data_IF_561907331341
#
_entry.id   IF_561907331341
#
_cell.length_a   1.000
_cell.length_b   1.000
_cell.length_c   1.000
_cell.angle_alpha   90.00
_cell.angle_beta   90.00
_cell.angle_gamma   90.00
#
_symmetry.space_group_name_H-M   'P 1'
#
loop_
_entity.id
_entity.type
_entity.pdbx_description
1 polymer ?
#
# COMPACT_ATOMS: atom_id res chain seq x y z
N UNK A 1 23.52 10.58 -63.55
CA UNK A 1 23.58 11.92 -62.50
C UNK A 1 22.06 12.37 -62.01
N UNK A 2 20.79 12.18 -63.13
CA UNK A 2 19.50 12.79 -62.81
C UNK A 2 18.50 11.42 -62.10
N UNK A 3 19.05 10.22 -62.31
CA UNK A 3 18.92 9.22 -61.41
C UNK A 3 19.07 9.54 -59.70
N UNK A 4 20.16 10.01 -59.83
CA UNK A 4 20.56 9.79 -58.15
C UNK A 4 20.27 11.03 -57.66
N UNK A 5 20.08 12.21 -57.98
CA UNK A 5 19.49 13.05 -57.67
C UNK A 5 17.36 12.97 -57.23
N UNK A 6 17.00 12.14 -58.35
CA UNK A 6 15.54 11.40 -58.25
C UNK A 6 15.48 10.79 -56.84
N UNK A 7 16.39 9.46 -56.19
CA UNK A 7 16.58 8.83 -55.25
C UNK A 7 16.87 9.92 -54.09
N UNK A 8 17.70 10.77 -54.01
CA UNK A 8 17.78 11.88 -53.23
C UNK A 8 17.00 12.09 -52.57
N UNK A 9 15.97 13.04 -53.91
CA UNK A 9 14.49 13.76 -53.38
C UNK A 9 13.50 12.63 -53.00
N UNK A 10 13.77 11.27 -53.65
CA UNK A 10 12.60 10.33 -52.76
C UNK A 10 13.00 9.83 -51.49
N UNK A 11 14.18 9.73 -51.05
CA UNK A 11 14.67 9.87 -49.76
C UNK A 11 14.59 10.90 -48.69
N UNK A 12 14.39 12.41 -49.92
CA UNK A 12 13.76 13.21 -48.94
C UNK A 12 12.54 13.43 -48.44
N UNK A 13 11.88 13.04 -49.44
CA UNK A 13 10.51 13.35 -49.24
C UNK A 13 9.89 11.78 -48.46
N UNK A 14 10.52 10.32 -48.21
CA UNK A 14 10.72 9.32 -47.30
C UNK A 14 11.07 9.94 -45.69
N UNK A 15 11.93 10.61 -45.65
CA UNK A 15 12.47 11.83 -43.97
C UNK A 15 11.65 13.15 -43.83
N UNK A 16 10.54 12.66 -44.37
CA UNK A 16 9.39 13.58 -43.52
C UNK A 16 9.28 12.99 -42.59
N UNK A 17 9.85 12.89 -41.03
CA UNK A 17 9.71 12.86 -40.10
C UNK A 17 8.19 13.07 -40.05
N UNK A 18 7.58 12.04 -39.67
CA UNK A 18 5.92 12.29 -39.31
C UNK A 18 6.01 12.43 -37.53
N UNK A 19 6.23 13.81 -37.63
CA UNK A 19 5.97 14.38 -36.40
C UNK A 19 4.72 14.56 -35.52
N UNK A 20 4.47 13.73 -34.66
CA UNK A 20 3.13 13.51 -33.70
C UNK A 20 3.25 15.35 -33.44
N UNK A 21 1.42 15.56 -33.95
CA UNK A 21 0.73 16.99 -34.01
C UNK A 21 0.62 17.38 -32.29
N UNK A 22 0.33 16.45 -31.85
CA UNK A 22 -0.16 16.12 -30.68
C UNK A 22 1.16 15.88 -29.49
N UNK A 23 1.40 16.95 -28.72
CA UNK A 23 1.94 16.37 -27.13
C UNK A 23 1.62 16.83 -26.03
N UNK A 24 2.41 16.27 -24.87
CA UNK A 24 1.64 16.24 -23.81
C UNK A 24 3.22 17.22 -23.01
N UNK A 25 2.75 18.22 -22.09
CA UNK A 25 3.37 19.22 -21.39
C UNK A 25 3.04 18.76 -20.14
N UNK A 26 4.19 18.55 -19.33
CA UNK A 26 3.91 18.39 -17.54
C UNK A 26 4.91 19.35 -17.14
N UNK A 27 4.55 19.19 -15.69
CA UNK A 27 5.69 20.07 -14.97
C UNK A 27 6.67 19.78 -15.23
N UNK A 28 7.72 21.17 -15.28
CA UNK A 28 8.86 21.46 -15.17
C UNK A 28 9.54 20.70 -14.09
N UNK A 29 8.89 21.09 -12.47
CA UNK A 29 9.41 20.79 -11.18
C UNK A 29 9.63 19.22 -11.19
N UNK A 30 10.02 19.04 -10.05
CA UNK A 30 10.56 17.47 -9.29
C UNK A 30 9.07 17.11 -8.52
N UNK A 31 7.82 16.60 -9.21
CA UNK A 31 6.50 16.17 -8.11
C UNK A 31 6.85 15.61 -7.00
N UNK A 32 6.34 15.80 -5.92
CA UNK A 32 6.20 15.33 -5.00
C UNK A 32 5.16 14.47 -4.28
N UNK A 33 4.27 13.50 -3.61
CA UNK A 33 3.20 13.09 -3.28
C UNK A 33 2.46 13.76 -2.40
N UNK A 34 1.28 14.40 -2.61
CA UNK A 34 0.57 14.99 -2.41
C UNK A 34 0.58 16.46 -2.80
N UNK A 35 1.40 16.57 -4.09
CA UNK A 35 1.30 17.96 -4.45
C UNK A 35 0.16 17.99 -5.86
N UNK A 36 -0.40 19.43 -6.57
CA UNK A 36 -1.10 19.22 -7.27
C UNK A 36 -0.52 19.24 -8.72
N UNK A 37 -0.81 18.74 -9.78
CA UNK A 37 -0.25 18.47 -11.36
C UNK A 37 -0.78 18.44 -12.39
N UNK A 38 -1.06 19.41 -13.43
CA UNK A 38 -1.91 19.62 -14.54
C UNK A 38 -0.72 18.95 -15.63
N UNK A 39 -1.72 18.15 -16.44
CA UNK A 39 -0.90 17.47 -17.84
C UNK A 39 -1.56 18.14 -18.77
N UNK A 40 -1.00 19.21 -19.78
CA UNK A 40 -1.98 20.06 -20.67
C UNK A 40 -1.50 19.01 -21.99
N UNK A 41 -2.60 18.44 -22.83
CA UNK A 41 -2.43 18.04 -24.27
C UNK A 41 -2.82 19.36 -25.05
N UNK A 42 -1.48 19.63 -26.25
CA UNK A 42 -1.41 20.66 -27.17
C UNK A 42 -1.00 19.98 -28.71
N UNK A 43 -1.96 21.08 -29.23
CA UNK A 43 -1.62 20.23 -30.82
C UNK A 43 -0.83 21.68 -31.21
N UNK A 44 0.73 21.03 -32.10
CA UNK A 44 1.86 22.05 -32.65
C UNK A 44 1.33 22.50 -33.89
N UNK A 45 0.23 22.33 -34.79
CA UNK A 45 -0.41 22.59 -35.75
C UNK A 45 -1.55 23.24 -35.57
N UNK A 46 -2.25 23.56 -34.41
CA UNK A 46 -3.55 24.22 -34.85
C UNK A 46 -4.94 23.64 -35.57
N UNK A 47 -4.91 22.45 -35.70
CA UNK A 47 -5.32 22.28 -36.83
C UNK A 47 -6.25 21.08 -36.04
N UNK A 48 -6.02 20.45 -35.30
CA UNK A 48 -7.34 19.65 -34.44
C UNK A 48 -8.05 20.09 -33.25
N UNK A 49 -9.70 19.31 -33.96
CA UNK A 49 -10.52 19.65 -32.49
C UNK A 49 -10.26 19.26 -31.57
N UNK A 50 -9.93 19.69 -31.04
CA UNK A 50 -9.62 19.25 -29.31
C UNK A 50 -11.07 18.38 -28.92
N UNK A 51 -11.85 18.72 -29.18
CA UNK A 51 -12.98 17.86 -28.78
C UNK A 51 -12.93 16.70 -29.15
N UNK A 52 -12.21 16.24 -29.70
CA UNK A 52 -12.38 14.60 -29.97
C UNK A 52 -10.77 14.17 -29.40
N UNK A 53 -10.23 15.10 -28.74
CA UNK A 53 -8.79 14.30 -28.04
C UNK A 53 -9.01 13.94 -26.93
N UNK A 54 -8.49 12.62 -26.30
CA UNK A 54 -8.55 12.24 -24.96
C UNK A 54 -7.58 11.91 -24.51
N UNK A 55 -7.20 11.97 -22.90
CA UNK A 55 -6.07 11.39 -21.85
C UNK A 55 -6.30 9.75 -22.07
N UNK A 56 -5.19 9.43 -22.27
CA UNK A 56 -4.68 7.89 -21.93
C UNK A 56 -3.85 7.95 -20.90
N UNK A 57 -3.74 6.66 -19.88
CA UNK A 57 -2.46 6.18 -19.23
C UNK A 57 -2.35 4.56 -19.78
N UNK A 58 -1.10 4.39 -19.85
CA UNK A 58 -0.38 3.08 -19.59
C UNK A 58 -0.39 2.04 -18.03
N UNK A 59 -1.77 1.16 -18.16
CA UNK A 59 -1.49 0.36 -17.21
C UNK A 59 0.02 -0.21 -17.12
N UNK A 60 0.20 -0.25 -15.75
CA UNK A 60 1.77 -1.11 -15.25
C UNK A 60 1.19 -2.58 -15.34
N UNK A 61 0.09 -3.10 -14.96
CA UNK A 61 -0.15 -4.62 -15.56
C UNK A 61 -0.46 -5.29 -16.13
N UNK A 62 -1.56 -4.77 -16.98
CA UNK A 62 -2.09 -5.39 -18.42
C UNK A 62 -1.28 -4.94 -19.80
N UNK A 63 -0.50 -3.79 -19.20
CA UNK A 63 0.31 -3.27 -20.79
C UNK A 63 -0.49 -2.72 -21.86
N UNK A 64 -1.70 -1.72 -21.41
CA UNK A 64 -2.66 -1.43 -22.17
C UNK A 64 -2.71 -0.39 -21.92
N UNK A 65 -3.25 0.37 -22.90
CA UNK A 65 -3.54 1.95 -22.60
C UNK A 65 -5.16 2.25 -22.60
N UNK A 66 -5.43 2.59 -20.91
CA UNK A 66 -7.11 3.27 -20.91
C UNK A 66 -7.19 4.40 -20.67
N UNK A 67 -8.24 5.02 -21.66
CA UNK A 67 -9.11 6.09 -21.11
C UNK A 67 -9.01 6.47 -20.40
N UNK A 68 -8.95 7.77 -19.93
CA UNK A 68 -9.20 9.01 -19.30
C UNK A 68 -10.39 9.53 -19.29
N UNK A 69 -11.45 9.19 -19.23
CA UNK A 69 -12.74 10.32 -19.37
C UNK A 69 -13.61 10.35 -18.31
N UNK A 70 -14.17 11.64 -18.21
CA UNK A 70 -15.48 12.12 -16.93
C UNK A 70 -16.43 10.91 -17.28
N UNK A 71 -16.82 10.46 -18.18
CA UNK A 71 -17.88 9.50 -18.23
C UNK A 71 -17.98 7.81 -18.93
N UNK A 72 -16.64 7.59 -18.83
CA UNK A 72 -16.48 5.96 -19.17
C UNK A 72 -15.48 5.24 -18.48
N UNK A 73 -16.49 4.09 -18.11
CA UNK A 73 -15.82 3.00 -17.38
C UNK A 73 -15.82 2.74 -15.91
N UNK A 74 -16.83 2.30 -15.19
CA UNK A 74 -16.97 1.67 -14.58
C UNK A 74 -16.95 2.02 -13.22
N UNK A 75 -17.88 1.93 -12.49
CA UNK A 75 -18.42 2.58 -10.76
C UNK A 75 -17.06 1.73 -10.32
N UNK A 76 -16.35 0.80 -10.06
CA UNK A 76 -15.54 0.47 -9.75
C UNK A 76 -14.12 0.67 -10.08
N UNK A 77 -13.65 0.94 -11.08
CA UNK A 77 -12.58 1.85 -11.20
C UNK A 77 -12.52 3.43 -10.36
N UNK A 78 -13.38 4.09 -10.21
CA UNK A 78 -13.99 5.33 -9.89
C UNK A 78 -13.31 5.45 -8.43
N UNK A 79 -13.73 4.55 -7.49
CA UNK A 79 -13.38 4.28 -6.12
C UNK A 79 -12.44 4.20 -5.41
N UNK A 80 -11.24 3.68 -6.57
CA UNK A 80 -9.61 3.44 -6.11
C UNK A 80 -8.41 4.45 -5.96
N UNK A 81 -8.88 4.92 -7.59
CA UNK A 81 -7.93 5.58 -8.52
C UNK A 81 -7.89 7.04 -8.23
N UNK A 82 -8.80 7.53 -8.97
CA UNK A 82 -9.33 8.62 -9.19
C UNK A 82 -10.30 9.68 -8.26
N UNK A 83 -9.80 9.90 -7.14
CA UNK A 83 -10.49 10.88 -6.39
C UNK A 83 -10.05 12.14 -6.50
N UNK A 84 -9.38 12.40 -7.28
CA UNK A 84 -8.95 14.05 -7.49
C UNK A 84 -8.08 14.36 -8.86
N UNK A 85 -8.80 13.63 -10.25
CA UNK A 85 -8.38 13.90 -11.42
C UNK A 85 -9.78 14.41 -12.35
N UNK A 86 -9.42 15.58 -12.62
CA UNK A 86 -10.29 15.89 -13.33
C UNK A 86 -10.19 16.64 -14.76
N UNK A 87 -11.03 16.41 -15.96
CA UNK A 87 -10.57 16.87 -17.32
C UNK A 87 -11.22 17.88 -17.68
N UNK A 88 -10.66 19.31 -18.18
CA UNK A 88 -11.25 20.37 -18.59
C UNK A 88 -10.55 20.26 -19.66
N UNK A 89 -11.22 21.49 -20.88
CA UNK A 89 -11.12 21.34 -22.02
C UNK A 89 -11.12 23.09 -21.55
N UNK A 90 -10.31 23.64 -21.66
CA UNK A 90 -10.01 25.14 -22.15
C UNK A 90 -8.97 26.07 -22.86
N UNK A 91 -9.49 26.87 -23.96
CA UNK A 91 -8.87 27.35 -25.11
C UNK A 91 -8.28 26.58 -26.13
N UNK A 92 -8.98 25.97 -26.20
CA UNK A 92 -8.32 25.04 -27.18
C UNK A 92 -7.67 23.74 -27.13
N UNK A 93 -7.32 23.56 -24.91
CA UNK A 93 -6.47 22.78 -24.70
C UNK A 93 -7.34 21.43 -23.86
N UNK A 94 -6.65 20.62 -24.10
CA UNK A 94 -6.72 19.30 -22.96
C UNK A 94 -6.10 19.36 -21.70
N UNK A 95 -6.70 19.29 -20.74
CA UNK A 95 -6.19 19.62 -19.21
C UNK A 95 -6.13 18.55 -18.62
N UNK A 96 -5.65 17.68 -18.01
CA UNK A 96 -5.86 16.67 -16.95
C UNK A 96 -5.04 17.03 -15.58
N UNK A 97 -6.17 17.58 -14.71
CA UNK A 97 -5.93 17.90 -13.68
C UNK A 97 -5.72 16.99 -12.68
N UNK A 98 -4.79 16.79 -11.68
CA UNK A 98 -4.29 15.86 -10.57
C UNK A 98 -4.65 16.43 -9.63
N UNK A 99 -5.12 16.47 -8.63
CA UNK A 99 -5.69 17.68 -7.40
C UNK A 99 -4.11 17.07 -6.23
N UNK A 100 -4.16 15.66 -5.98
CA UNK A 100 -3.12 15.35 -4.82
C UNK A 100 -2.79 14.04 -5.54
N UNK A 101 -1.27 14.30 -5.93
CA UNK A 101 -0.45 12.67 -7.04
C UNK A 101 -0.07 11.90 -5.53
N UNK A 102 -0.31 10.87 -6.12
CA UNK A 102 0.00 9.86 -5.22
C UNK A 102 1.21 8.95 -6.03
N UNK A 103 1.52 7.59 -5.38
CA UNK A 103 2.59 7.19 -5.28
C UNK A 103 1.71 6.24 -6.91
N UNK A 104 0.65 5.69 -6.74
CA UNK A 104 0.21 5.34 -7.76
C UNK A 104 -0.27 6.01 -9.34
N UNK A 105 -0.18 7.73 -8.83
CA UNK A 105 -0.33 8.58 -10.09
C UNK A 105 0.65 8.41 -10.95
N UNK A 106 1.80 8.25 -10.65
CA UNK A 106 3.44 7.79 -11.00
C UNK A 106 2.92 6.81 -12.16
N UNK A 107 3.26 7.32 -13.51
CA UNK A 107 3.40 6.59 -14.72
C UNK A 107 3.34 6.88 -16.06
N UNK A 108 2.66 6.66 -17.53
CA UNK A 108 3.01 7.09 -18.35
C UNK A 108 1.88 7.38 -18.83
N UNK A 109 1.93 8.96 -19.88
CA UNK A 109 0.28 9.44 -19.88
C UNK A 109 0.61 9.73 -21.62
N UNK A 110 -0.54 9.97 -22.22
CA UNK A 110 -0.25 10.44 -23.58
C UNK A 110 -1.67 10.67 -23.78
N UNK A 111 -1.75 12.01 -24.95
CA UNK A 111 -3.03 11.72 -25.38
C UNK A 111 -2.87 11.09 -26.71
N UNK A 112 -4.30 11.21 -27.39
CA UNK A 112 -5.09 10.70 -28.56
C UNK A 112 -6.13 11.62 -28.89
N UNK A 113 -6.36 11.42 -30.07
CA UNK A 113 -7.76 11.92 -31.12
C UNK A 113 -8.20 10.78 -31.33
N UNK A 114 -9.91 10.73 -31.76
CA UNK A 114 -10.50 9.91 -31.80
C UNK A 114 -10.68 9.82 -33.78
N UNK A 115 -10.29 10.74 -34.13
CA UNK A 115 -10.16 10.64 -35.74
C UNK A 115 -9.44 9.77 -36.30
N UNK A 116 -9.73 8.60 -36.93
CA UNK A 116 -8.77 7.65 -37.27
C UNK A 116 -8.40 7.40 -38.52
N UNK A 117 -8.60 9.12 -39.03
CA UNK A 117 -7.81 9.56 -40.76
C UNK A 117 -6.38 9.47 -40.59
N UNK A 118 -6.10 9.92 -39.18
CA UNK A 118 -4.28 10.39 -39.18
C UNK A 118 -3.55 9.13 -38.70
N UNK A 119 -2.57 9.08 -39.42
CA UNK A 119 -1.35 8.22 -38.93
C UNK A 119 -1.17 8.33 -37.58
N UNK A 120 -0.64 9.25 -37.18
CA UNK A 120 0.05 9.91 -36.20
C UNK A 120 -1.27 10.43 -35.00
N UNK A 121 -2.34 10.01 -34.22
CA UNK A 121 -2.90 10.27 -33.52
C UNK A 121 -2.91 10.43 -32.56
N UNK A 122 -1.31 10.18 -31.88
CA UNK A 122 -1.31 9.90 -30.64
C UNK A 122 -0.26 10.70 -29.89
N UNK A 123 0.05 11.38 -28.99
CA UNK A 123 1.11 12.18 -28.54
C UNK A 123 2.43 11.43 -28.55
N UNK A 124 3.58 11.36 -28.09
CA UNK A 124 4.64 10.59 -27.47
C UNK A 124 4.47 10.24 -26.11
N UNK A 125 4.78 9.35 -25.43
CA UNK A 125 4.68 9.50 -24.03
C UNK A 125 5.17 9.94 -22.83
N UNK A 126 4.52 11.07 -22.55
CA UNK A 126 4.64 11.49 -21.10
C UNK A 126 5.17 10.41 -19.79
N UNK A 127 6.24 10.19 -19.41
CA UNK A 127 6.45 9.82 -18.01
C UNK A 127 6.02 10.71 -16.68
N UNK A 128 5.04 10.22 -15.68
CA UNK A 128 4.88 10.91 -14.84
C UNK A 128 5.60 10.48 -13.66
N UNK A 129 6.88 10.95 -12.94
CA UNK A 129 7.36 10.39 -11.67
C UNK A 129 7.01 11.04 -10.66
N UNK A 130 6.37 10.55 -9.57
CA UNK A 130 5.99 11.10 -8.22
C UNK A 130 6.98 10.34 -7.19
N UNK A 131 7.75 11.51 -6.80
CA UNK A 131 8.60 11.13 -5.51
C UNK A 131 7.92 10.81 -4.01
N UNK A 132 8.45 10.09 -3.11
CA UNK A 132 8.18 10.14 -2.09
C UNK A 132 9.42 9.71 -1.17
N UNK A 133 9.04 9.45 0.22
CA UNK A 133 10.03 9.06 1.04
C UNK A 133 9.15 8.88 2.31
N UNK A 134 8.48 7.37 2.80
CA UNK A 134 8.21 7.36 4.22
C UNK A 134 8.89 7.42 5.43
N UNK A 135 8.27 7.39 6.28
CA UNK A 135 8.80 7.45 7.62
C UNK A 135 10.13 6.28 7.95
N UNK A 136 11.03 6.99 8.57
CA UNK A 136 12.52 5.88 8.47
C UNK A 136 11.62 4.87 10.02
N UNK A 137 12.50 3.70 9.83
CA UNK A 137 12.35 2.94 10.86
C UNK A 137 13.75 2.02 10.88
N UNK A 138 13.53 1.82 12.34
CA UNK A 138 15.15 1.56 13.14
C UNK A 138 14.90 0.02 13.58
N UNK A 139 15.10 -0.96 13.41
CA UNK A 139 15.18 -2.55 13.79
C UNK A 139 16.33 -2.49 14.30
N UNK A 140 16.38 -3.58 15.05
CA UNK A 140 17.63 -4.69 15.71
C UNK A 140 17.54 -6.15 14.85
N UNK A 141 19.15 -6.01 14.32
CA UNK A 141 18.61 -7.39 12.92
C UNK A 141 18.69 -8.79 14.20
N UNK A 142 18.01 -9.60 13.86
CA UNK A 142 17.65 -11.39 14.31
C UNK A 142 16.36 -11.00 15.28
N UNK A 143 15.90 -9.93 15.70
CA UNK A 143 14.84 -9.51 16.27
C UNK A 143 13.13 -10.09 15.35
N UNK A 144 12.79 -11.07 16.80
CA UNK A 144 11.31 -11.87 16.42
C UNK A 144 10.47 -10.89 15.83
N UNK A 145 9.89 -10.91 15.31
CA UNK A 145 8.24 -10.67 14.40
C UNK A 145 7.56 -10.17 16.22
N UNK A 146 7.56 -10.71 17.14
CA UNK A 146 6.77 -10.19 17.83
C UNK A 146 7.95 -8.62 18.68
N UNK A 147 9.06 -8.59 18.95
CA UNK A 147 9.72 -7.86 18.85
C UNK A 147 9.82 -6.49 18.41
N UNK A 148 9.17 -6.60 17.67
CA UNK A 148 9.36 -5.32 16.24
C UNK A 148 7.63 -4.80 16.36
N UNK A 149 6.99 -5.51 16.81
CA UNK A 149 5.29 -4.75 17.63
C UNK A 149 5.42 -4.39 18.78
N UNK A 150 6.31 -5.35 20.04
CA UNK A 150 6.06 -5.22 21.12
C UNK A 150 7.21 -4.51 22.10
N UNK A 151 8.30 -4.19 21.13
CA UNK A 151 9.20 -3.14 22.14
C UNK A 151 9.06 -1.93 21.77
N UNK A 152 9.53 -0.79 22.53
CA UNK A 152 9.53 0.45 22.24
C UNK A 152 10.74 0.43 21.43
N UNK A 153 10.15 0.78 20.21
CA UNK A 153 11.45 1.18 18.80
C UNK A 153 12.80 2.27 19.45
N UNK A 154 11.97 3.11 20.16
CA UNK A 154 12.72 4.20 20.36
C UNK A 154 14.03 4.22 21.75
N UNK A 155 14.15 3.10 22.24
CA UNK A 155 14.93 2.74 23.56
C UNK A 155 14.91 1.50 23.78
N UNK A 156 16.84 1.04 23.63
CA UNK A 156 17.34 -0.30 23.14
C UNK A 156 18.40 -0.23 24.44
N UNK A 157 18.05 -1.21 24.64
CA UNK A 157 18.91 -1.60 26.51
C UNK A 157 19.28 -3.03 26.41
N UNK A 158 20.35 -3.42 26.48
CA UNK A 158 21.45 -4.29 25.85
C UNK A 158 22.33 -4.12 26.92
N UNK A 159 22.60 -5.51 27.34
CA UNK A 159 23.59 -5.88 28.30
C UNK A 159 25.48 -5.78 27.77
N UNK A 160 26.32 -5.23 28.67
CA UNK A 160 27.75 -5.14 28.35
C UNK A 160 27.93 -6.10 27.65
N UNK A 161 29.19 -5.65 26.39
CA UNK A 161 29.83 -6.62 26.05
C UNK A 161 28.97 -7.79 25.13
N UNK A 162 27.87 -7.24 24.75
CA UNK A 162 26.66 -7.87 23.35
C UNK A 162 27.25 -7.18 22.40
N UNK A 163 26.80 -7.60 21.20
CA UNK A 163 26.87 -7.09 19.63
C UNK A 163 25.53 -6.54 19.47
N UNK A 164 25.07 -5.61 18.44
CA UNK A 164 24.30 -4.98 18.21
C UNK A 164 24.48 -4.57 16.89
N UNK A 165 23.63 -5.34 15.63
CA UNK A 165 22.92 -4.86 14.42
C UNK A 165 22.00 -4.14 14.15
N UNK A 166 21.66 -2.65 13.97
CA UNK A 166 20.46 -2.22 13.56
C UNK A 166 20.60 -2.02 12.52
N UNK A 167 19.38 -2.01 11.83
CA UNK A 167 19.01 -1.72 10.45
C UNK A 167 17.90 -0.86 10.00
N UNK A 168 18.83 0.25 9.41
CA UNK A 168 17.69 1.92 9.26
C UNK A 168 17.00 1.12 7.83
N UNK A 169 15.66 1.37 7.41
CA UNK A 169 14.74 1.40 6.69
C UNK A 169 14.00 2.18 6.33
N UNK A 170 13.60 2.53 4.90
CA UNK A 170 12.04 3.21 4.53
C UNK A 170 11.92 2.98 3.38
N UNK A 171 10.84 3.03 3.03
CA UNK A 171 10.28 3.24 1.88
C UNK A 171 10.12 4.41 1.00
N UNK A 172 10.83 4.39 0.02
CA UNK A 172 10.97 5.49 -1.14
C UNK A 172 10.73 5.11 -2.07
N UNK A 173 10.87 6.33 -3.50
CA UNK A 173 10.27 6.14 -4.58
C UNK A 173 11.84 5.75 -5.39
N UNK A 174 12.76 5.92 -4.83
CA UNK A 174 14.08 5.30 -5.61
C UNK A 174 14.99 5.28 -4.01
N UNK A 175 15.66 4.20 -3.92
CA UNK A 175 16.73 3.62 -2.96
C UNK A 175 17.40 4.55 -2.29
N UNK A 176 17.00 5.21 -1.09
CA UNK A 176 17.37 5.99 0.13
C UNK A 176 19.25 6.14 -0.37
N UNK A 177 19.87 6.99 0.25
CA UNK A 177 21.10 7.31 0.90
C UNK A 177 20.95 7.07 2.32
N UNK A 178 21.74 6.32 3.22
CA UNK A 178 21.52 6.17 4.43
C UNK A 178 22.90 6.37 5.35
N UNK A 179 22.75 7.19 5.87
CA UNK A 179 23.83 7.27 7.26
C UNK A 179 23.53 7.45 9.03
N UNK A 180 24.89 7.05 9.52
CA UNK A 180 24.60 7.05 11.01
C UNK A 180 25.19 8.02 11.72
N UNK A 181 25.16 8.36 12.44
CA UNK A 181 25.60 9.08 13.16
C UNK A 181 24.96 9.58 14.93
N UNK A 182 26.41 9.60 15.95
CA UNK A 182 26.33 9.80 17.17
C UNK A 182 26.03 10.72 17.92
N UNK A 183 25.19 11.29 18.76
CA UNK A 183 25.18 12.55 19.70
C UNK A 183 26.00 12.81 19.96
N UNK A 184 27.17 14.21 19.93
CA UNK A 184 28.19 14.62 20.56
C UNK A 184 29.42 14.25 20.54
N UNK A 185 29.39 13.30 18.97
CA UNK A 185 30.47 12.37 18.52
C UNK A 185 30.61 12.91 16.99
N UNK A 186 31.77 13.26 16.41
CA UNK A 186 32.14 13.99 14.97
C UNK A 186 32.17 12.69 13.81
N UNK A 187 30.98 11.50 14.16
CA UNK A 187 31.35 10.36 13.34
C UNK A 187 30.07 10.09 12.43
N UNK A 188 30.35 9.92 10.81
CA UNK A 188 29.14 9.41 10.15
C UNK A 188 29.56 7.86 8.98
N UNK A 189 28.31 6.79 9.53
CA UNK A 189 28.93 5.86 8.90
C UNK A 189 27.73 5.57 7.68
N UNK A 190 28.51 5.71 6.40
CA UNK A 190 27.45 6.10 5.38
C UNK A 190 26.89 4.45 4.71
N UNK A 191 25.79 3.75 5.63
CA UNK A 191 25.03 2.18 5.35
C UNK A 191 23.95 2.36 6.31
N UNK A 192 23.18 1.49 5.83
CA UNK A 192 22.10 1.09 6.29
C UNK A 192 21.87 0.38 7.19
N UNK A 193 23.08 -0.13 7.96
CA UNK A 193 23.30 -1.05 8.73
C UNK A 193 24.86 -0.45 9.72
N UNK A 194 24.37 -0.24 11.42
CA UNK A 194 25.13 0.00 11.94
C UNK A 194 25.42 -1.47 12.72
N UNK A 195 26.33 -1.92 12.81
CA UNK A 195 27.09 -2.76 13.50
C UNK A 195 28.32 -2.29 14.90
N UNK A 196 27.41 -2.28 16.04
CA UNK A 196 28.17 -2.02 17.22
C UNK A 196 28.78 -3.50 17.70
N UNK A 197 29.84 -3.30 18.19
CA UNK A 197 30.45 -4.85 18.57
C UNK A 197 31.52 -4.56 20.24
N UNK A 198 30.71 -5.80 21.23
CA UNK A 198 31.63 -5.55 22.08
C UNK A 198 31.23 -4.35 23.22
N UNK A 199 29.74 -4.02 23.24
CA UNK A 199 29.31 -2.68 24.16
C UNK A 199 29.89 -2.54 25.02
N UNK A 200 29.95 -0.99 25.18
CA UNK A 200 30.96 -0.82 26.54
C UNK A 200 29.98 0.65 27.11
N UNK A 201 29.95 0.74 28.26
CA UNK A 201 28.98 1.92 29.07
C UNK A 201 28.95 3.38 27.98
N UNK A 202 30.50 3.72 27.31
CA UNK A 202 30.45 4.76 26.53
C UNK A 202 29.87 4.57 25.18
N UNK A 203 29.53 3.39 25.16
CA UNK A 203 28.55 3.00 23.54
C UNK A 203 26.70 3.88 24.24
N UNK A 204 27.22 3.74 25.45
CA UNK A 204 25.45 4.33 25.38
C UNK A 204 25.31 5.44 24.91
N UNK A 205 23.89 6.31 24.29
CA UNK A 205 23.66 7.23 23.58
C UNK A 205 22.73 7.15 22.97
N UNK A 206 22.46 8.74 22.07
CA UNK A 206 21.59 8.40 21.01
C UNK A 206 22.38 8.45 19.57
N UNK A 207 21.26 6.99 18.76
CA UNK A 207 21.93 6.76 17.50
C UNK A 207 20.98 7.89 16.58
N UNK A 208 21.55 8.43 15.79
CA UNK A 208 20.38 9.13 14.57
C UNK A 208 20.79 8.50 12.93
N UNK A 209 19.61 7.42 12.39
CA UNK A 209 19.49 7.05 11.53
C UNK A 209 18.99 8.34 10.59
N UNK A 210 19.49 8.78 9.31
CA UNK A 210 19.76 9.51 8.37
C UNK A 210 18.97 8.94 6.78
N UNK A 211 17.95 9.25 6.45
CA UNK A 211 17.58 8.61 4.64
C UNK A 211 17.30 9.64 4.01
N UNK A 212 18.31 9.84 2.88
CA UNK A 212 18.26 10.81 1.66
C UNK A 212 17.97 10.01 0.84
N UNK A 213 17.26 10.85 0.34
CA UNK A 213 16.54 11.07 -1.28
C UNK A 213 17.41 11.36 -2.36
N UNK A 214 18.12 10.12 -3.25
CA UNK A 214 18.94 10.49 -4.07
C UNK A 214 18.68 11.65 -4.90
N UNK A 215 17.23 11.94 -5.81
CA UNK A 215 16.87 12.73 -6.70
C UNK A 215 16.66 14.18 -6.21
N UNK A 216 16.08 14.27 -5.12
CA UNK A 216 14.96 14.92 -4.05
C UNK A 216 15.71 15.28 -2.53
N UNK A 217 16.90 16.34 -2.88
CA UNK A 217 17.63 17.10 -1.59
C UNK A 217 16.58 17.24 -0.47
N UNK A 218 15.28 17.59 -0.54
CA UNK A 218 14.12 18.24 0.23
C UNK A 218 13.52 16.91 0.70
N UNK A 219 14.08 15.52 0.67
CA UNK A 219 13.13 14.64 1.30
C UNK A 219 14.52 13.52 1.93
N UNK A 220 14.36 14.26 3.09
CA UNK A 220 15.03 13.85 4.44
C UNK A 220 14.21 13.26 5.75
N UNK A 221 14.46 12.16 5.61
CA UNK A 221 14.30 11.73 6.98
C UNK A 221 14.83 11.05 8.12
N UNK A 222 14.61 11.47 9.52
CA UNK A 222 15.64 10.60 10.46
C UNK A 222 14.62 10.15 11.65
N UNK A 223 15.97 9.07 12.22
CA UNK A 223 15.00 8.41 13.15
C UNK A 223 16.23 8.25 14.32
N UNK A 224 15.88 8.74 15.40
CA UNK A 224 16.60 8.45 16.45
C UNK A 224 16.27 6.89 17.63
N UNK A 225 17.21 6.48 18.04
CA UNK A 225 16.91 5.36 19.07
C UNK A 225 17.70 5.82 19.91
N UNK A 226 17.48 5.56 21.49
CA UNK A 226 18.38 5.54 21.93
C UNK A 226 19.05 4.78 22.75
N UNK A 227 20.30 4.16 22.56
CA UNK A 227 21.16 3.05 23.20
C UNK A 227 21.68 2.93 24.42
N UNK A 228 21.32 2.16 25.43
CA UNK A 228 21.50 2.07 27.06
C UNK A 228 22.32 0.85 27.36
N UNK A 229 23.43 0.91 27.66
CA UNK A 229 24.43 -0.67 27.32
C UNK A 229 23.98 -0.67 29.30
N UNK A 230 23.76 -1.63 29.67
CA UNK A 230 23.56 -2.20 31.20
C UNK A 230 24.37 -2.79 31.64
N UNK A 231 25.03 -2.35 32.97
CA UNK A 231 26.48 -3.21 33.72
C UNK A 231 25.76 -4.59 33.71
N UNK A 232 27.38 -5.40 34.01
CA UNK A 232 26.96 -6.50 34.14
C UNK A 232 26.21 -7.66 34.75
N UNK A 233 25.85 -6.69 36.41
CA UNK A 233 24.75 -6.86 37.40
C UNK A 233 23.33 -6.36 37.22
N UNK A 234 23.36 -5.86 36.03
CA UNK A 234 21.84 -5.78 36.25
C UNK A 234 21.09 -7.16 35.39
N UNK A 235 19.83 -7.02 36.08
CA UNK A 235 18.60 -7.83 36.13
C UNK A 235 18.56 -8.28 34.65
N UNK A 236 18.29 -9.58 34.18
CA UNK A 236 17.84 -9.67 32.97
C UNK A 236 16.51 -9.21 32.66
N UNK A 237 15.88 -9.06 33.22
CA UNK A 237 14.51 -8.42 33.18
C UNK A 237 14.51 -7.08 32.70
N UNK A 238 15.86 -6.50 33.16
CA UNK A 238 15.76 -4.63 32.50
C UNK A 238 16.38 -4.54 31.01
N UNK A 239 16.52 -5.70 30.40
CA UNK A 239 16.72 -5.76 29.24
C UNK A 239 15.96 -5.93 28.05
N UNK A 240 15.46 -5.18 27.12
CA UNK A 240 14.76 -4.72 26.00
C UNK A 240 13.88 -5.87 25.48
N UNK A 241 14.35 -7.27 25.82
CA UNK A 241 14.18 -8.66 25.33
C UNK A 241 13.38 -9.21 26.79
N UNK A 242 14.25 -9.24 28.08
CA UNK A 242 13.60 -9.12 29.33
C UNK A 242 12.14 -8.71 29.52
N UNK A 243 12.05 -7.58 29.28
CA UNK A 243 10.95 -6.46 29.48
C UNK A 243 9.16 -6.88 28.28
N UNK A 244 9.98 -7.49 27.08
CA UNK A 244 9.12 -8.77 25.93
C UNK A 244 8.79 -9.53 27.11
N UNK A 245 9.65 -10.27 27.25
CA UNK A 245 8.75 -11.38 27.91
C UNK A 245 8.27 -11.43 29.42
N UNK A 246 8.28 -10.53 29.92
CA UNK A 246 7.73 -10.21 31.37
C UNK A 246 6.45 -9.75 31.04
N UNK A 247 6.37 -8.96 30.27
CA UNK A 247 4.87 -8.20 29.52
C UNK A 247 4.01 -9.64 28.93
N UNK A 248 4.59 -10.81 28.07
CA UNK A 248 3.93 -11.80 27.63
C UNK A 248 3.37 -12.47 28.66
N UNK A 249 4.25 -12.70 29.87
CA UNK A 249 3.77 -13.69 30.80
C UNK A 249 3.04 -12.77 31.69
N UNK A 250 3.08 -12.13 32.11
CA UNK A 250 1.32 -11.06 32.31
C UNK A 250 0.11 -10.84 31.59
N UNK A 251 0.51 -10.90 30.37
CA UNK A 251 -0.61 -10.74 29.68
C UNK A 251 -1.07 -12.72 29.78
N UNK A 252 -0.24 -13.60 29.35
CA UNK A 252 -0.67 -14.77 29.70
C UNK A 252 -1.62 -15.26 31.40
N UNK A 253 -1.04 -14.10 32.23
CA UNK A 253 -1.54 -15.20 33.34
C UNK A 253 -3.18 -14.47 33.47
N UNK A 254 -3.24 -12.99 33.13
CA UNK A 254 -4.63 -12.57 32.55
C UNK A 254 -5.51 -13.62 32.15
N UNK A 255 -5.04 -13.73 31.05
CA UNK A 255 -5.94 -14.69 29.72
C UNK A 255 -6.63 -15.82 30.49
N UNK A 256 -5.42 -16.73 31.29
CA UNK A 256 -5.63 -17.34 31.95
C UNK A 256 -6.61 -17.49 33.25
N UNK A 257 -6.57 -16.36 33.58
CA UNK A 257 -7.10 -15.93 34.99
C UNK A 257 -9.16 -15.65 34.20
N UNK A 258 -8.95 -14.74 33.20
CA UNK A 258 -10.09 -15.14 32.10
C UNK A 258 -10.55 -16.33 31.96
N UNK A 259 -10.02 -17.31 31.29
CA UNK A 259 -10.87 -18.91 31.06
C UNK A 259 -10.89 -19.37 32.29
N UNK A 260 -10.13 -19.31 33.63
CA UNK A 260 -10.86 -20.48 34.52
C UNK A 260 -12.39 -19.50 34.86
N UNK A 261 -12.26 -18.26 35.43
CA UNK A 261 -13.67 -17.63 35.35
C UNK A 261 -14.80 -17.97 34.99
N UNK A 262 -14.62 -17.87 33.18
CA UNK A 262 -15.51 -18.81 32.63
C UNK A 262 -16.00 -19.53 32.72
N UNK A 263 -14.76 -20.72 32.84
CA UNK A 263 -15.48 -21.93 32.58
C UNK A 263 -16.22 -22.31 34.23
N UNK A 264 -15.39 -21.58 35.10
CA UNK A 264 -15.92 -21.84 36.27
C UNK A 264 -17.64 -21.35 36.28
N UNK A 265 -17.83 -20.17 35.53
CA UNK A 265 -19.25 -19.95 35.36
C UNK A 265 -19.79 -20.28 34.91
N UNK A 266 -19.73 -21.12 34.04
CA UNK A 266 -20.57 -22.16 32.85
C UNK A 266 -20.85 -23.80 33.71
N UNK A 267 -19.93 -24.14 34.46
CA UNK A 267 -19.54 -25.42 35.06
C UNK A 267 -21.00 -24.64 36.41
N UNK A 268 -21.00 -23.59 36.78
CA UNK A 268 -22.26 -23.35 37.48
C UNK A 268 -23.53 -22.81 36.88
N UNK A 269 -23.50 -22.79 36.04
CA UNK A 269 -24.55 -22.11 34.58
C UNK A 269 -25.36 -23.80 34.42
N UNK A 270 -24.51 -24.62 34.20
CA UNK A 270 -24.85 -25.96 33.89
C UNK A 270 -25.31 -26.57 34.40
N UNK A 271 -24.46 -26.55 36.26
CA UNK A 271 -25.37 -27.20 37.39
C UNK A 271 -26.36 -26.71 37.83
N UNK A 272 -26.76 -25.08 37.85
CA UNK A 272 -28.01 -24.48 38.02
C UNK A 272 -28.82 -25.07 36.85
N UNK A 273 -28.79 -25.24 35.63
CA UNK A 273 -29.49 -26.24 34.16
C UNK A 273 -30.79 -27.42 35.02
N UNK A 274 -29.80 -28.08 35.61
CA UNK A 274 -29.65 -29.73 35.63
C UNK A 274 -30.69 -29.57 36.85
N UNK A 275 -30.54 -28.86 38.12
CA UNK A 275 -31.54 -28.69 39.18
C UNK A 275 -33.19 -28.34 39.11
N UNK A 276 -33.47 -27.59 37.54
CA UNK A 276 -34.45 -28.11 37.06
C UNK A 276 -35.22 -29.35 36.26
N UNK A 277 -35.47 -30.13 37.40
CA UNK A 277 -35.83 -31.65 36.75
C UNK A 277 -37.23 -31.29 36.09
N UNK A 278 -36.99 -32.58 35.07
CA UNK A 278 -38.67 -32.27 34.38
C UNK A 278 -39.77 -32.86 35.49
N UNK A 279 -40.86 -31.74 35.81
CA UNK A 279 -42.23 -31.83 36.17
C UNK A 279 -42.42 -33.13 35.91
N UNK A 280 -42.77 -34.13 36.46
CA UNK A 280 -43.55 -35.29 36.13
C UNK A 280 -45.09 -35.17 35.75
N UNK A 281 -45.42 -34.57 34.69
CA UNK A 281 -46.49 -34.33 34.93
C UNK A 281 -48.06 -35.50 34.67
N UNK A 282 -48.28 -35.93 35.65
CA UNK A 282 -48.80 -38.00 35.48
C UNK A 282 -50.05 -36.89 35.89
N UNK A 283 -50.64 -36.90 34.98
CA UNK A 283 -52.13 -36.58 35.00
C UNK A 283 -53.27 -37.27 33.77
N UNK A 284 -53.59 -38.66 34.36
CA UNK A 284 -54.55 -39.38 33.76
C UNK A 284 -54.86 -38.69 32.11
N UNK A 285 -54.27 -40.24 31.66
CA UNK A 285 -55.21 -40.43 30.26
C UNK A 285 -56.12 -41.36 30.25
N UNK A 286 -57.90 -40.76 30.59
CA UNK A 286 -58.85 -41.60 30.18
C UNK A 286 -58.97 -41.80 28.59
N UNK A 287 -58.60 -43.57 28.38
CA UNK A 287 -59.14 -43.50 27.18
C UNK A 287 -60.41 -43.31 26.71
N UNK A 288 -61.02 -42.98 25.32
CA UNK A 288 -62.07 -43.01 24.94
C UNK A 288 -62.09 -43.45 22.99
N UNK A 289 -62.97 -44.59 23.15
CA UNK A 289 -63.49 -45.10 22.05
C UNK A 289 -63.00 -44.68 20.29
N UNK A 290 -62.67 -45.14 19.78
CA UNK A 290 -63.21 -46.21 18.64
C UNK A 290 -64.32 -45.90 17.93
N UNK A 291 -63.96 -45.55 16.36
CA UNK A 291 -65.02 -45.79 15.41
C UNK A 291 -64.27 -45.57 13.98
N UNK A 292 -64.20 -46.92 13.04
CA UNK A 292 -63.96 -47.17 11.66
C UNK A 292 -64.48 -46.08 10.93
N UNK A 293 -63.97 -46.35 9.55
CA UNK A 293 -64.79 -46.79 8.23
C UNK A 293 -64.24 -46.02 7.53
N UNK A 294 -63.67 -46.66 6.33
CA UNK A 294 -63.21 -47.08 5.19
C UNK A 294 -63.56 -45.25 4.14
N UNK A 295 -62.67 -45.18 3.25
CA UNK A 295 -62.16 -46.35 2.09
C UNK A 295 -61.49 -45.14 1.15
N UNK A 296 -60.54 -45.94 0.40
CA UNK A 296 -60.20 -45.55 -0.66
C UNK A 296 -60.37 -45.24 -1.68
N UNK A 297 -60.31 -44.63 -3.86
CA UNK A 297 -59.21 -44.17 -3.73
C UNK A 297 -58.73 -43.65 -5.01
N UNK A 298 -57.02 -43.59 -5.26
CA UNK A 298 -56.75 -43.38 -7.03
C UNK A 298 -57.09 -42.00 -7.50
N UNK A 299 -55.84 -41.02 -8.02
CA UNK A 299 -55.23 -41.42 -9.03
C UNK A 299 -54.11 -40.23 -9.52
N UNK A 300 -52.92 -40.26 -9.61
CA UNK A 300 -52.79 -40.16 -10.71
C UNK A 300 -52.13 -38.65 -11.64
N UNK A 301 -50.96 -38.37 -11.92
CA UNK A 301 -50.98 -37.79 -12.88
C UNK A 301 -49.98 -36.54 -13.00
N UNK A 302 -48.56 -36.33 -12.75
CA UNK A 302 -47.79 -36.60 -14.44
C UNK A 302 -47.45 -35.11 -13.88
N UNK A 303 -45.92 -35.14 -14.47
CA UNK A 303 -44.95 -34.29 -15.21
C UNK A 303 -45.31 -33.28 -14.82
N UNK A 304 -43.34 -33.18 -14.78
CA UNK A 304 -42.22 -32.15 -15.24
C UNK A 304 -42.28 -31.43 -16.55
N UNK A 305 -41.65 -30.78 -17.11
CA UNK A 305 -40.60 -30.03 -16.86
C UNK A 305 -40.16 -28.67 -16.90
N UNK A 306 -39.19 -28.35 -16.78
CA UNK A 306 -38.17 -27.27 -17.46
C UNK A 306 -38.26 -25.87 -18.04
N UNK A 307 -38.02 -24.65 -17.71
CA UNK A 307 -36.11 -24.03 -18.12
C UNK A 307 -36.10 -23.03 -17.27
#
# INVERSE_FOLDING_TARGET
MKVLVLLVLVVFTFLRNSTASLFVQGPTETVLEGDSVTLECLDSESELNMSSVHFERLSRHAQMWHRLDMYGYGYYYRRCFWYDADVSREDGRLLLMLGRVQTWSSGVYRCVSDNITDLDNSSLPFKLTVHYMREVSVNRAGANIFSHYLAPQDDLRVPLGDDVELDCSTSASETPQYSWSKEGEDWMVPSSKLKLKQLREQDSGQYTCMAQHPSVSSLIKKRTINLTVLPEDSAWYETTTGHIYLMLAAVGVVLFAIILSMMVFLCRRARRNKSKGPIDDHSQKKPIYKSSVESLPSTAGDKQPLV
#
